data_IF_995020796823
#
_entry.id   IF_995020796823
#
_cell.length_a   1.000
_cell.length_b   1.000
_cell.length_c   1.000
_cell.angle_alpha   90.00
_cell.angle_beta   90.00
_cell.angle_gamma   90.00
#
_symmetry.space_group_name_H-M   'P 1'
#
loop_
_entity.id
_entity.type
_entity.pdbx_description
1 polymer ?
#
# COMPACT_ATOMS: atom_id res chain seq x y z
N UNK A 1 -6.59 12.75 0.12
CA UNK A 1 -5.99 11.23 -0.78
C UNK A 1 -4.70 11.25 -0.41
N UNK A 2 -3.79 12.21 0.20
CA UNK A 2 -2.21 11.55 0.30
C UNK A 2 -2.06 10.65 1.42
N UNK A 3 -2.96 10.35 2.02
CA UNK A 3 -3.01 9.56 3.59
C UNK A 3 -3.09 7.69 3.51
N UNK A 4 -3.21 6.99 2.18
CA UNK A 4 -3.30 6.47 2.06
C UNK A 4 -2.41 5.05 1.25
N UNK A 5 -1.40 5.72 0.30
CA UNK A 5 -0.75 5.11 -0.46
C UNK A 5 0.67 4.45 0.55
N UNK A 6 1.31 5.83 1.33
CA UNK A 6 2.25 5.34 1.56
C UNK A 6 2.49 5.24 3.47
N UNK A 7 0.88 5.11 3.94
CA UNK A 7 1.03 5.77 5.07
C UNK A 7 0.40 7.32 5.73
N UNK A 8 0.63 7.69 6.63
CA UNK A 8 -0.13 9.14 6.82
C UNK A 8 1.88 9.17 7.59
N UNK A 9 2.41 10.33 7.10
CA UNK A 9 3.56 10.90 7.59
C UNK A 9 3.28 11.41 8.77
N UNK A 10 4.03 10.95 10.06
CA UNK A 10 4.08 11.27 11.25
C UNK A 10 4.43 12.95 11.41
N UNK A 11 3.39 13.45 12.47
CA UNK A 11 3.57 15.29 12.25
C UNK A 11 4.72 15.29 12.98
N UNK A 12 5.95 14.45 13.57
CA UNK A 12 7.12 14.50 14.32
C UNK A 12 7.91 14.39 13.38
N UNK A 13 7.62 14.27 12.22
CA UNK A 13 9.01 14.50 11.06
C UNK A 13 9.18 15.45 10.48
N UNK A 14 10.56 15.47 10.20
CA UNK A 14 10.94 16.81 9.56
C UNK A 14 10.44 16.99 8.03
N UNK A 15 10.65 18.21 7.20
CA UNK A 15 9.43 18.84 6.40
C UNK A 15 10.05 18.35 5.29
N UNK A 16 11.35 17.77 5.00
CA UNK A 16 12.00 17.16 3.75
C UNK A 16 11.01 16.02 3.57
N UNK A 17 11.13 14.90 4.96
CA UNK A 17 10.24 13.62 4.56
C UNK A 17 8.93 13.62 3.65
N UNK A 18 8.40 15.18 4.18
CA UNK A 18 6.93 15.43 3.19
C UNK A 18 6.91 16.17 1.84
N UNK A 19 8.01 16.33 1.73
CA UNK A 19 8.47 16.91 0.07
C UNK A 19 9.13 15.94 -0.41
N UNK A 20 9.96 15.13 0.13
CA UNK A 20 10.31 13.89 -0.82
C UNK A 20 9.10 12.94 -1.03
N UNK A 21 8.11 12.90 -0.56
CA UNK A 21 6.96 11.51 -0.64
C UNK A 21 6.14 12.11 -1.71
N UNK A 22 5.97 13.52 -0.97
CA UNK A 22 5.14 14.24 -2.38
C UNK A 22 5.67 14.55 -3.77
N UNK A 23 7.38 13.88 -3.88
CA UNK A 23 8.41 13.93 -5.00
C UNK A 23 7.96 12.57 -5.89
N UNK A 24 7.72 11.70 -4.74
CA UNK A 24 7.20 9.83 -5.24
C UNK A 24 5.92 9.87 -5.74
N UNK A 25 5.22 10.66 -4.79
CA UNK A 25 3.63 10.35 -5.27
C UNK A 25 3.56 11.40 -6.47
N UNK A 26 3.96 12.36 -6.66
CA UNK A 26 3.60 13.08 -8.23
C UNK A 26 3.97 13.01 -9.04
N UNK A 27 5.62 12.17 -8.68
CA UNK A 27 6.70 11.27 -10.04
C UNK A 27 6.07 9.76 -10.73
N UNK A 28 6.31 9.35 -9.58
CA UNK A 28 5.49 7.84 -9.32
C UNK A 28 4.19 7.06 -10.09
N UNK A 29 2.87 8.16 -8.59
CA UNK A 29 1.48 7.77 -8.93
C UNK A 29 1.09 8.91 -9.48
N UNK A 30 1.59 9.93 -9.97
CA UNK A 30 0.43 10.54 -10.67
C UNK A 30 -0.20 11.53 -9.97
N UNK A 31 -0.20 11.66 -8.71
CA UNK A 31 -1.18 12.62 -7.95
C UNK A 31 -0.61 13.75 -8.17
N UNK A 32 -1.41 14.82 -7.88
CA UNK A 32 -1.42 16.26 -8.01
C UNK A 32 -1.08 16.44 -9.55
N UNK A 33 -0.98 15.47 -9.92
CA UNK A 33 -0.21 15.71 -11.63
C UNK A 33 -0.82 17.32 -12.61
N UNK A 34 -2.25 17.66 -12.35
CA UNK A 34 -3.00 18.87 -12.64
C UNK A 34 -2.52 19.95 -11.83
N UNK A 35 -1.72 19.96 -11.01
CA UNK A 35 -1.63 21.45 -10.13
C UNK A 35 -0.26 21.84 -10.61
N UNK A 36 0.46 21.25 -11.32
CA UNK A 36 1.59 21.38 -12.22
C UNK A 36 1.08 22.03 -13.27
N UNK A 37 1.84 22.95 -13.75
CA UNK A 37 1.79 23.23 -15.32
C UNK A 37 2.82 22.00 -16.51
N UNK A 38 2.04 21.86 -17.38
CA UNK A 38 2.70 20.98 -18.89
C UNK A 38 4.34 21.50 -18.64
N UNK A 39 4.46 22.82 -18.76
CA UNK A 39 6.23 23.31 -18.77
C UNK A 39 6.77 23.10 -17.69
N UNK A 40 6.11 23.07 -16.40
CA UNK A 40 7.06 22.54 -14.94
C UNK A 40 7.23 21.02 -15.27
N UNK A 41 6.44 20.62 -15.96
CA UNK A 41 6.42 18.91 -15.73
C UNK A 41 7.79 18.41 -16.70
N UNK A 42 7.75 19.08 -18.07
CA UNK A 42 8.77 18.96 -19.20
C UNK A 42 9.87 19.46 -18.47
N UNK A 43 10.04 20.77 -17.91
CA UNK A 43 11.55 21.22 -17.08
C UNK A 43 12.08 19.86 -16.44
N UNK A 44 11.35 19.26 -15.56
CA UNK A 44 11.68 17.87 -14.42
C UNK A 44 11.75 17.18 -15.61
N UNK A 45 11.36 16.36 -16.28
CA UNK A 45 11.52 15.65 -17.28
C UNK A 45 12.99 15.52 -18.14
N UNK A 46 13.25 16.93 -18.61
CA UNK A 46 14.34 17.56 -19.39
C UNK A 46 15.46 17.34 -18.71
N UNK A 47 15.56 17.61 -17.24
CA UNK A 47 16.86 17.87 -16.04
C UNK A 47 17.41 16.33 -15.75
N UNK A 48 15.80 15.53 -15.52
CA UNK A 48 15.97 14.21 -15.21
C UNK A 48 15.21 13.35 -16.32
N UNK A 49 15.42 12.93 -17.12
CA UNK A 49 14.92 12.60 -18.20
C UNK A 49 14.63 10.76 -17.92
N UNK A 50 13.53 10.52 -17.93
CA UNK A 50 13.02 9.09 -17.60
C UNK A 50 13.60 7.81 -18.79
N UNK A 51 13.76 6.85 -18.48
CA UNK A 51 14.76 5.74 -19.57
C UNK A 51 13.34 4.77 -20.25
N UNK A 52 13.83 4.57 -20.88
CA UNK A 52 12.91 3.79 -21.44
C UNK A 52 12.28 2.59 -21.03
N UNK A 53 10.60 2.76 -20.69
CA UNK A 53 9.73 1.40 -19.86
C UNK A 53 10.24 1.98 -18.35
N UNK A 54 10.53 3.49 -18.02
CA UNK A 54 10.76 3.71 -17.00
C UNK A 54 9.44 3.07 -15.74
N UNK A 55 8.18 2.78 -15.94
CA UNK A 55 7.56 2.07 -15.22
C UNK A 55 7.19 1.09 -14.59
N UNK A 56 8.02 0.05 -16.19
CA UNK A 56 8.29 -1.18 -15.68
C UNK A 56 9.85 -1.38 -15.06
N UNK A 57 10.35 -0.52 -15.02
CA UNK A 57 11.97 -0.74 -14.25
C UNK A 57 11.71 -0.26 -13.40
N UNK A 58 10.53 0.75 -12.46
CA UNK A 58 10.23 1.22 -11.14
C UNK A 58 9.75 -0.40 -10.64
N UNK A 59 8.50 -0.99 -11.18
CA UNK A 59 7.77 -2.29 -10.27
C UNK A 59 9.24 -3.31 -10.38
N UNK A 60 10.20 -3.45 -11.34
CA UNK A 60 10.42 -4.16 -11.70
C UNK A 60 12.22 -4.37 -10.30
N UNK A 61 12.10 -2.98 -10.31
CA UNK A 61 13.13 -2.55 -8.84
C UNK A 61 12.79 -2.89 -7.09
N UNK A 62 10.81 -2.52 -7.29
CA UNK A 62 10.53 -3.09 -6.28
C UNK A 62 10.52 -4.78 -6.06
N UNK A 63 10.10 -5.13 -6.93
CA UNK A 63 10.43 -6.67 -6.96
C UNK A 63 11.61 -7.43 -6.64
N UNK A 64 12.67 -6.86 -7.04
CA UNK A 64 13.90 -7.28 -6.48
C UNK A 64 14.34 -7.34 -4.83
N UNK A 65 14.02 -5.84 -4.91
CA UNK A 65 13.78 -5.44 -3.68
C UNK A 65 12.89 -6.26 -2.55
N UNK A 66 12.14 -7.18 -2.43
CA UNK A 66 10.84 -7.67 -2.01
C UNK A 66 10.85 -9.59 -2.34
N UNK A 67 10.97 -9.72 -3.71
CA UNK A 67 11.26 -11.22 -3.58
C UNK A 67 12.04 -12.05 -3.20
N UNK A 68 12.57 -11.77 -2.04
CA UNK A 68 13.48 -12.36 -0.93
C UNK A 68 12.70 -12.51 0.29
N UNK A 69 11.81 -11.68 0.69
CA UNK A 69 11.05 -11.54 1.52
C UNK A 69 9.72 -11.39 1.59
N UNK A 70 9.35 -12.25 0.64
CA UNK A 70 7.54 -12.20 0.64
C UNK A 70 6.66 -11.83 1.50
N UNK A 71 6.77 -12.51 2.77
CA UNK A 71 5.89 -12.12 3.82
C UNK A 71 5.86 -11.10 4.63
N UNK A 72 7.02 -9.99 3.83
CA UNK A 72 6.73 -8.69 4.77
C UNK A 72 6.02 -7.87 3.74
N UNK A 73 6.19 -7.81 2.18
CA UNK A 73 4.87 -7.53 1.99
C UNK A 73 3.52 -6.67 2.07
N UNK A 74 3.15 -8.03 3.49
CA UNK A 74 1.54 -7.78 3.51
C UNK A 74 0.92 -6.85 4.07
N UNK A 75 -0.05 -6.06 3.76
CA UNK A 75 -0.80 -4.68 4.00
C UNK A 75 0.23 -4.03 3.38
N UNK A 76 0.90 -3.86 2.60
CA UNK A 76 1.28 -2.82 1.82
C UNK A 76 1.30 -2.94 -0.11
N UNK A 77 1.36 -1.37 -0.86
CA UNK A 77 1.59 -1.52 -1.94
C UNK A 77 2.77 -2.98 -3.07
N UNK A 78 3.55 -3.01 -1.87
CA UNK A 78 4.28 -4.25 -2.51
C UNK A 78 4.06 -5.55 -2.95
N UNK A 79 2.58 -5.79 -2.25
CA UNK A 79 1.99 -7.04 -2.00
C UNK A 79 2.06 -7.26 -3.55
N UNK A 80 1.20 -5.84 -4.32
CA UNK A 80 1.31 -5.75 -5.63
C UNK A 80 1.86 -6.15 -6.63
N UNK A 81 3.32 -5.77 -6.49
CA UNK A 81 4.47 -5.84 -7.17
C UNK A 81 4.66 -7.19 -7.13
N UNK A 82 4.36 -8.00 -5.94
CA UNK A 82 5.15 -9.49 -6.13
C UNK A 82 4.18 -10.22 -6.88
N UNK A 83 2.80 -10.04 -6.76
CA UNK A 83 1.57 -10.37 -7.27
C UNK A 83 1.80 -10.20 -8.67
N UNK A 84 1.98 -9.26 -9.69
CA UNK A 84 2.26 -9.03 -10.81
C UNK A 84 3.17 -9.75 -11.89
N UNK A 85 4.59 -10.11 -10.55
CA UNK A 85 5.89 -10.60 -11.27
C UNK A 85 5.68 -11.98 -10.87
N UNK A 86 5.73 -12.41 -10.02
CA UNK A 86 5.20 -13.41 -9.47
C UNK A 86 3.95 -14.45 -9.44
N UNK A 87 3.63 -15.38 -10.65
CA UNK A 87 1.98 -15.84 -10.83
C UNK A 87 2.14 -16.97 -9.68
N UNK A 88 3.31 -17.23 -8.81
CA UNK A 88 3.66 -18.34 -7.67
C UNK A 88 3.21 -17.38 -6.81
N UNK A 89 2.74 -16.36 -6.41
CA UNK A 89 2.89 -15.51 -5.31
C UNK A 89 1.66 -15.51 -5.05
N UNK A 90 1.33 -15.84 -3.59
CA UNK A 90 -0.03 -16.06 -3.18
C UNK A 90 -0.09 -15.11 -1.98
N UNK A 91 -1.38 -13.65 -2.36
CA UNK A 91 -1.79 -12.99 -1.47
C UNK A 91 -1.99 -13.42 0.06
N UNK A 92 -1.45 -12.87 0.95
CA UNK A 92 -2.25 -12.98 2.47
C UNK A 92 -3.32 -12.42 2.49
N UNK A 93 -4.75 -13.08 2.86
CA UNK A 93 -5.89 -12.35 3.42
C UNK A 93 -6.19 -11.89 4.32
N UNK A 94 -6.33 -10.90 5.12
CA UNK A 94 -6.30 -10.25 5.84
C UNK A 94 -7.72 -10.88 7.19
N UNK A 95 -8.89 -11.26 6.15
CA UNK A 95 -10.09 -11.76 7.01
C UNK A 95 -9.63 -12.98 7.15
N UNK A 96 -9.07 -13.82 6.40
CA UNK A 96 -9.54 -15.17 6.61
C UNK A 96 -7.87 -15.59 7.79
N UNK A 97 -7.36 -14.50 8.34
CA UNK A 97 -6.33 -14.88 9.38
C UNK A 97 -6.89 -14.68 10.37
N UNK A 98 -8.46 -13.57 10.28
CA UNK A 98 -9.18 -13.07 11.39
C UNK A 98 -10.23 -13.93 11.83
N UNK A 99 -10.51 -14.86 10.55
CA UNK A 99 -11.58 -15.86 11.13
C UNK A 99 -11.11 -17.36 11.43
N UNK A 100 -9.77 -17.44 11.12
CA UNK A 100 -9.29 -18.92 11.53
C UNK A 100 -8.18 -18.55 12.09
N UNK A 101 -8.61 -17.28 13.50
CA UNK A 101 -7.63 -17.46 14.32
C UNK A 101 -7.95 -18.24 15.57
N UNK A 102 -7.39 -18.37 16.65
CA UNK A 102 -7.31 -19.11 17.63
C UNK A 102 -8.35 -18.61 19.01
N UNK A 103 -9.11 -17.55 18.78
CA UNK A 103 -10.03 -17.18 20.06
C UNK A 103 -11.52 -17.61 19.22
N UNK A 104 -11.79 -18.17 19.92
CA UNK A 104 -13.52 -18.70 20.32
C UNK A 104 -14.30 -17.62 20.96
N UNK A 105 -14.90 -17.20 19.37
CA UNK A 105 -16.18 -16.44 19.55
C UNK A 105 -17.44 -16.94 20.30
N UNK A 106 -17.66 -18.27 20.18
CA UNK A 106 -19.18 -19.10 20.96
C UNK A 106 -19.06 -18.79 22.45
N UNK A 107 -17.97 -18.32 23.73
CA UNK A 107 -18.00 -18.11 24.44
C UNK A 107 -18.63 -16.74 24.92
N UNK A 108 -18.88 -16.20 24.00
CA UNK A 108 -19.71 -14.93 24.14
C UNK A 108 -21.59 -15.01 23.92
N UNK A 109 -21.59 -16.05 23.41
CA UNK A 109 -23.16 -16.13 23.80
C UNK A 109 -24.07 -16.37 25.07
N UNK A 110 -24.85 -15.11 24.81
CA UNK A 110 -25.26 -14.94 26.85
C UNK A 110 -26.03 -16.26 26.98
N UNK A 111 -25.73 -16.99 27.58
CA UNK A 111 -26.13 -18.34 28.20
C UNK A 111 -27.57 -17.61 29.26
N UNK A 112 -27.90 -16.66 29.17
CA UNK A 112 -29.23 -16.54 29.62
C UNK A 112 -30.38 -16.91 28.74
N UNK A 113 -31.18 -17.83 29.75
CA UNK A 113 -33.15 -18.36 29.16
C UNK A 113 -33.65 -17.39 29.25
N UNK A 114 -33.53 -16.06 29.05
CA UNK A 114 -34.56 -14.60 28.71
C UNK A 114 -34.74 -15.01 27.84
N UNK A 115 -36.32 -14.54 27.29
CA UNK A 115 -36.86 -14.54 26.24
C UNK A 115 -37.01 -13.37 25.43
N UNK A 116 -36.49 -12.01 26.46
CA UNK A 116 -36.32 -11.00 25.44
C UNK A 116 -35.02 -10.79 25.35
N UNK A 117 -34.19 -11.49 25.45
CA UNK A 117 -32.73 -11.46 24.66
C UNK A 117 -32.71 -12.53 22.89
N UNK A 118 -32.57 -11.34 21.86
CA UNK A 118 -32.68 -12.13 20.97
C UNK A 118 -30.72 -13.31 20.66
N UNK A 119 -31.06 -14.25 20.87
CA UNK A 119 -30.06 -15.00 20.89
C UNK A 119 -29.57 -14.67 19.30
N UNK A 120 -28.40 -14.24 18.20
CA UNK A 120 -28.73 -14.44 16.91
C UNK A 120 -27.58 -15.35 16.55
#
# INVERSE_FOLDING_TARGET
MWRIIFGAIPPFKKPVVQLVTAGVEMGVLGFAYDEFTEDQRKLVVAAHPRGKNFKEQIIHAFNEGMKHRPDSTFGTVNDDVLALKDPGFRRKNFCSIILGNAWNDSNYECACNDPTHQHR
#
